data_IF_635041945046
#
_entry.id   IF_635041945046
#
_cell.length_a   1.000
_cell.length_b   1.000
_cell.length_c   1.000
_cell.angle_alpha   90.00
_cell.angle_beta   90.00
_cell.angle_gamma   90.00
#
_symmetry.space_group_name_H-M   'P 1'
#
loop_
_entity.id
_entity.type
_entity.pdbx_description
1 polymer ?
#
# COMPACT_ATOMS: atom_id res chain seq x y z
N UNK A 1 1.49 2.63 -4.37
CA UNK A 1 2.01 3.68 -3.19
C UNK A 1 1.93 4.00 -2.35
N UNK A 2 0.91 3.10 -1.89
CA UNK A 2 0.67 2.79 0.03
C UNK A 2 1.66 1.74 0.87
N UNK A 3 2.46 0.95 -0.23
CA UNK A 3 2.99 -0.25 0.00
C UNK A 3 4.03 -0.10 0.38
N UNK A 4 4.85 1.42 1.03
CA UNK A 4 6.57 1.53 1.50
C UNK A 4 7.41 1.62 0.68
N UNK A 5 7.31 1.05 -0.46
CA UNK A 5 7.76 0.19 -1.64
C UNK A 5 8.56 1.92 -2.38
N UNK A 6 7.94 2.86 -1.99
CA UNK A 6 8.37 4.43 -2.64
C UNK A 6 9.07 5.19 -1.78
N UNK A 7 10.00 6.14 -1.84
CA UNK A 7 10.62 7.35 -0.72
C UNK A 7 10.03 8.55 -1.88
N UNK A 8 10.43 9.87 -1.13
CA UNK A 8 10.30 11.22 -2.11
C UNK A 8 11.16 11.10 -2.76
N UNK A 9 12.33 10.67 -2.69
CA UNK A 9 13.95 10.24 -3.41
C UNK A 9 13.77 9.17 -4.30
N UNK A 10 12.90 8.49 -4.54
CA UNK A 10 13.56 6.95 -5.16
C UNK A 10 11.67 7.41 -6.07
N UNK A 11 11.07 8.10 -6.42
CA UNK A 11 10.05 7.93 -7.39
C UNK A 11 10.61 8.50 -8.33
N UNK A 12 10.98 7.35 -9.34
CA UNK A 12 11.07 7.52 -10.93
C UNK A 12 9.85 7.80 -11.47
N UNK A 13 10.46 8.16 -12.49
CA UNK A 13 9.33 8.53 -14.06
C UNK A 13 9.78 7.32 -14.89
N UNK A 14 9.06 6.24 -14.97
CA UNK A 14 8.82 5.06 -15.89
C UNK A 14 7.51 4.88 -16.15
N UNK A 15 7.62 4.01 -17.47
CA UNK A 15 6.09 4.41 -18.35
C UNK A 15 4.84 3.16 -17.60
N UNK A 16 5.66 2.66 -16.72
CA UNK A 16 4.64 1.90 -15.42
C UNK A 16 4.19 2.47 -14.39
N UNK A 17 5.25 3.68 -14.10
CA UNK A 17 5.05 4.65 -12.89
C UNK A 17 4.26 5.82 -12.58
N UNK A 18 3.40 6.16 -14.10
CA UNK A 18 2.35 7.13 -13.69
C UNK A 18 1.87 7.28 -12.67
N UNK A 19 0.85 6.77 -12.57
CA UNK A 19 0.22 6.33 -11.54
C UNK A 19 0.74 6.78 -10.11
N UNK A 20 2.08 6.32 -9.88
CA UNK A 20 3.29 6.28 -8.49
C UNK A 20 3.18 8.26 -8.64
N UNK A 21 3.77 8.56 -10.16
CA UNK A 21 4.03 10.11 -10.36
C UNK A 21 3.41 11.07 -9.65
N UNK A 22 2.06 10.48 -10.73
CA UNK A 22 0.67 11.39 -10.05
C UNK A 22 0.54 11.44 -8.40
N UNK A 23 0.44 10.08 -8.06
CA UNK A 23 -0.02 10.46 -6.40
C UNK A 23 1.90 11.00 -5.81
N UNK A 24 2.91 11.28 -5.85
CA UNK A 24 3.56 11.37 -5.11
C UNK A 24 3.57 13.32 -5.30
N UNK A 25 2.79 13.56 -5.95
CA UNK A 25 2.78 15.07 -6.34
C UNK A 25 1.88 15.68 -5.62
N UNK A 26 1.12 15.25 -4.80
CA UNK A 26 0.35 15.47 -3.78
C UNK A 26 0.73 15.29 -2.07
N UNK A 27 1.25 16.30 -1.48
CA UNK A 27 2.05 16.27 -0.16
C UNK A 27 0.96 15.52 0.32
N UNK A 28 -0.33 15.47 0.59
CA UNK A 28 -0.99 14.85 1.53
C UNK A 28 -1.26 13.27 1.55
N UNK A 29 -0.63 12.58 0.38
CA UNK A 29 -0.45 11.45 -0.07
C UNK A 29 0.49 10.66 0.38
N UNK A 30 2.00 11.48 0.94
CA UNK A 30 2.89 11.64 1.87
C UNK A 30 2.83 11.06 2.94
N UNK A 31 1.86 12.04 3.49
CA UNK A 31 1.03 12.26 5.25
C UNK A 31 0.59 10.72 4.97
N UNK A 32 0.19 10.56 4.49
CA UNK A 32 -0.88 9.26 4.55
C UNK A 32 -0.05 8.15 4.82
N UNK A 33 0.87 8.11 3.83
CA UNK A 33 2.22 6.96 3.64
C UNK A 33 2.90 6.67 5.22
N UNK A 34 3.07 8.04 5.40
CA UNK A 34 3.82 8.34 6.61
C UNK A 34 2.99 7.53 7.86
N UNK A 35 1.73 7.64 8.28
CA UNK A 35 1.04 7.17 9.25
C UNK A 35 0.94 5.74 8.73
N UNK A 36 0.35 5.26 7.48
CA UNK A 36 -0.01 3.96 6.88
C UNK A 36 1.85 2.75 7.66
N UNK A 37 2.56 3.65 7.50
CA UNK A 37 4.03 2.91 7.61
C UNK A 37 3.58 3.10 9.34
N UNK A 38 3.95 4.03 10.00
CA UNK A 38 3.70 4.29 11.74
C UNK A 38 2.93 3.11 12.12
N UNK A 39 1.51 3.31 12.07
CA UNK A 39 0.39 1.78 11.51
C UNK A 39 1.20 0.60 11.88
N UNK A 40 1.94 0.32 10.69
CA UNK A 40 2.48 -1.21 10.08
C UNK A 40 3.35 -1.52 11.59
N UNK A 41 4.32 -0.01 11.73
CA UNK A 41 5.18 -1.12 12.65
C UNK A 41 4.88 -1.27 13.89
N UNK A 42 3.39 -0.43 14.43
CA UNK A 42 2.79 -0.50 15.63
C UNK A 42 2.31 -2.08 15.81
N UNK A 43 1.57 -2.21 15.04
CA UNK A 43 0.75 -3.68 14.93
C UNK A 43 1.67 -5.06 14.20
N UNK A 44 2.95 -4.86 14.04
CA UNK A 44 3.95 -5.57 13.73
C UNK A 44 3.82 -6.01 12.35
N UNK A 45 2.51 -5.32 11.00
CA UNK A 45 2.59 -5.78 9.44
C UNK A 45 3.11 -4.69 8.67
N UNK A 46 2.86 -5.25 7.22
CA UNK A 46 3.50 -4.81 6.67
C UNK A 46 2.77 -3.44 5.78
N UNK A 47 3.15 -1.92 5.31
CA UNK A 47 2.38 -1.63 5.19
C UNK A 47 1.26 -1.62 3.89
N UNK A 48 1.35 -2.51 2.81
CA UNK A 48 1.05 -3.09 2.21
C UNK A 48 -0.61 -3.90 2.51
N UNK A 49 -0.11 -4.69 3.42
CA UNK A 49 -1.24 -5.84 4.69
C UNK A 49 -1.94 -4.54 5.53
N UNK A 50 -1.44 -3.36 5.94
CA UNK A 50 -2.24 -2.23 6.42
C UNK A 50 -3.72 -1.51 5.40
N UNK A 51 -3.04 -1.34 4.49
CA UNK A 51 -3.54 -0.46 3.25
C UNK A 51 -4.67 -1.97 2.62
N UNK A 52 -4.21 -3.05 2.47
CA UNK A 52 -5.35 -3.91 1.94
C UNK A 52 -6.66 -4.10 3.06
N UNK A 53 -6.30 -4.19 4.64
CA UNK A 53 -6.96 -4.71 5.14
C UNK A 53 -8.16 -3.28 5.45
N UNK A 54 -7.22 -2.04 5.48
CA UNK A 54 -8.36 -1.12 5.75
C UNK A 54 -9.37 -1.07 4.40
N UNK A 55 -9.13 -0.97 2.81
CA UNK A 55 -9.99 -1.37 2.04
C UNK A 55 -10.63 -2.16 2.27
N UNK A 56 -10.49 -3.07 2.43
CA UNK A 56 -11.24 -4.55 2.70
C UNK A 56 -12.64 -4.32 3.39
N UNK A 57 -12.60 -3.49 4.71
CA UNK A 57 -12.96 -3.13 5.35
C UNK A 57 -13.96 -1.55 5.06
N UNK A 58 -14.57 -1.60 4.01
CA UNK A 58 -14.77 -0.14 3.63
C UNK A 58 -16.35 -0.83 3.15
N UNK A 59 -17.77 -0.42 3.62
CA UNK A 59 -18.87 -0.46 3.49
C UNK A 59 -18.89 -0.14 1.50
N UNK A 60 -19.35 -1.30 1.00
CA UNK A 60 -19.69 -1.39 -0.43
C UNK A 60 -18.22 -2.17 -1.37
N UNK A 61 -17.71 -2.45 -0.76
CA UNK A 61 -15.95 -3.34 -1.16
C UNK A 61 -16.58 -4.71 -1.10
N UNK A 62 -17.13 -5.38 -2.03
CA UNK A 62 -17.15 -6.78 -2.07
C UNK A 62 -15.95 -7.73 -2.52
N UNK A 63 -14.83 -7.07 -2.70
CA UNK A 63 -13.05 -8.19 -3.11
C UNK A 63 -12.40 -7.09 -3.59
N UNK A 64 -11.41 -6.68 -3.15
CA UNK A 64 -10.53 -6.05 -3.60
C UNK A 64 -9.34 -6.64 -4.86
N UNK A 65 -9.13 -5.97 -6.15
CA UNK A 65 -8.04 -6.60 -6.91
C UNK A 65 -6.99 -6.41 -6.46
N UNK A 66 -6.16 -7.43 -6.22
CA UNK A 66 -4.68 -7.65 -6.20
C UNK A 66 -3.80 -8.02 -7.07
N UNK A 67 -2.89 -7.55 -6.93
CA UNK A 67 -1.38 -7.56 -8.35
C UNK A 67 -0.20 -8.04 -7.74
N UNK A 68 0.47 -8.97 -7.85
CA UNK A 68 1.51 -9.73 -7.75
C UNK A 68 2.62 -10.24 -8.57
N UNK A 69 3.94 -9.83 -8.75
CA UNK A 69 4.67 -10.24 -9.90
C UNK A 69 5.48 -11.75 -9.01
N UNK A 70 5.35 -11.95 -7.68
CA UNK A 70 6.28 -13.24 -7.16
C UNK A 70 4.89 -13.90 -6.37
N UNK A 71 5.38 -15.25 -5.93
CA UNK A 71 4.65 -15.55 -5.08
C UNK A 71 4.51 -14.86 -3.79
N UNK A 72 5.63 -14.71 -3.08
CA UNK A 72 5.75 -13.97 -1.95
C UNK A 72 5.23 -12.87 -1.69
N UNK A 73 5.05 -11.96 -2.95
CA UNK A 73 4.00 -10.97 -2.93
C UNK A 73 2.79 -10.94 -2.39
N UNK A 74 2.10 -11.99 -3.35
CA UNK A 74 1.23 -12.79 -3.31
C UNK A 74 0.40 -12.98 -1.72
N UNK A 75 1.40 -14.21 -1.46
CA UNK A 75 1.40 -14.41 0.57
C UNK A 75 1.51 -13.26 1.04
N UNK A 76 2.29 -12.11 0.75
CA UNK A 76 2.38 -11.06 1.53
C UNK A 76 1.23 -10.17 1.65
N UNK A 77 0.47 -9.95 0.24
CA UNK A 77 -0.83 -9.52 0.61
C UNK A 77 -2.21 -9.93 0.89
N UNK A 78 -1.94 -11.74 0.99
CA UNK A 78 -3.32 -12.23 1.40
C UNK A 78 -3.58 -12.32 2.94
N UNK A 79 -1.74 -12.23 3.75
CA UNK A 79 -1.88 -12.02 5.35
C UNK A 79 -2.32 -10.67 5.59
N UNK A 80 -3.20 -10.10 5.04
CA UNK A 80 -3.93 -8.93 5.00
C UNK A 80 -5.42 -9.58 5.88
N UNK A 81 -5.58 -10.60 5.10
CA UNK A 81 -6.84 -10.92 5.96
C UNK A 81 -7.02 -11.31 6.91
N UNK A 82 -5.76 -11.61 8.22
CA UNK A 82 -5.17 -12.49 9.25
C UNK A 82 -5.43 -11.31 10.13
N UNK A 83 -6.43 -10.43 10.24
CA UNK A 83 -6.29 -9.11 11.04
C UNK A 83 -6.89 -8.30 10.94
N UNK A 84 -7.58 -7.46 11.91
CA UNK A 84 -8.61 -6.18 12.00
C UNK A 84 -8.25 -5.06 12.27
#
# INVERSE_FOLDING_TARGET
FLTGKYTRESVKSESRGDSVTRHSKIEKNWEILDEVIAISKEIGRTPVQVAMNWVQQKPGITSPLIGARTVTQLEDNLKSLEFK
#
